data_IF_734658191687
#
_entry.id   IF_734658191687
#
_cell.length_a   1.000
_cell.length_b   1.000
_cell.length_c   1.000
_cell.angle_alpha   90.00
_cell.angle_beta   90.00
_cell.angle_gamma   90.00
#
_symmetry.space_group_name_H-M   'P 1'
#
loop_
_entity.id
_entity.type
_entity.pdbx_description
1 polymer ?
#
# COMPACT_ATOMS: atom_id res chain seq x y z
N UNK A 1 1.04 1.92 -22.36
CA UNK A 1 -0.23 1.81 -21.75
C UNK A 1 -0.42 -0.20 -21.43
N UNK A 2 -1.09 -0.76 -20.44
CA UNK A 2 -1.29 -1.82 -20.18
C UNK A 2 -2.89 -2.35 -21.24
N UNK A 3 -3.46 -3.21 -21.39
CA UNK A 3 -4.23 -3.85 -21.46
C UNK A 3 -5.12 -4.01 -20.05
N UNK A 4 -6.60 -4.30 -20.55
CA UNK A 4 -7.09 -4.53 -19.83
C UNK A 4 -7.16 -5.81 -18.85
N UNK A 5 -6.74 -6.56 -19.21
CA UNK A 5 -6.25 -8.64 -19.01
C UNK A 5 -5.20 -8.34 -17.93
N UNK A 6 -3.89 -7.35 -18.34
CA UNK A 6 -2.74 -7.22 -17.83
C UNK A 6 -3.12 -6.27 -16.48
N UNK A 7 -3.87 -5.34 -16.67
CA UNK A 7 -4.55 -4.60 -15.66
C UNK A 7 -5.00 -5.20 -14.57
N UNK A 8 -5.98 -6.31 -15.29
CA UNK A 8 -6.73 -7.50 -14.06
C UNK A 8 -5.49 -8.40 -13.16
N UNK A 9 -4.78 -9.36 -14.25
CA UNK A 9 -3.85 -9.78 -13.79
C UNK A 9 -3.03 -9.21 -12.75
N UNK A 10 -2.51 -7.67 -12.97
CA UNK A 10 -1.74 -7.18 -12.03
C UNK A 10 -2.75 -6.80 -11.01
N UNK A 11 -4.06 -6.09 -10.78
CA UNK A 11 -4.94 -6.32 -10.26
C UNK A 11 -4.91 -7.46 -8.45
N UNK A 12 -5.02 -8.79 -9.69
CA UNK A 12 -5.07 -9.91 -8.88
C UNK A 12 -3.48 -10.13 -7.82
N UNK A 13 -2.51 -9.47 -8.60
CA UNK A 13 -1.14 -9.75 -7.73
C UNK A 13 -1.07 -8.52 -6.52
N UNK A 14 -1.75 -7.24 -6.76
CA UNK A 14 -1.37 -6.22 -5.78
C UNK A 14 -2.20 -6.96 -4.33
N UNK A 15 -3.64 -7.65 -4.99
CA UNK A 15 -4.18 -7.69 -3.58
C UNK A 15 -3.50 -9.07 -3.03
N UNK A 16 -2.84 -10.39 -3.38
CA UNK A 16 -2.49 -11.17 -2.94
C UNK A 16 -1.67 -10.49 -1.98
N UNK A 17 -0.29 -9.99 -2.07
CA UNK A 17 0.72 -9.00 -1.51
C UNK A 17 0.67 -8.41 -0.53
N UNK A 18 -0.72 -7.59 -0.77
CA UNK A 18 -1.42 -6.53 0.27
C UNK A 18 -2.10 -7.30 1.41
N UNK A 19 -2.85 -8.03 0.69
CA UNK A 19 -3.24 -9.46 1.98
C UNK A 19 -2.23 -10.00 2.86
N UNK A 20 -1.14 -9.99 2.52
CA UNK A 20 -0.01 -10.41 3.36
C UNK A 20 0.93 -9.28 4.25
N UNK A 21 -0.04 -8.02 3.89
CA UNK A 21 0.11 -7.10 4.65
C UNK A 21 1.58 -6.29 4.09
N UNK A 22 1.83 -6.47 2.70
CA UNK A 22 3.23 -6.11 1.97
C UNK A 22 2.65 -4.50 1.70
N UNK A 23 3.73 -3.43 1.36
CA UNK A 23 3.01 -2.32 0.66
C UNK A 23 4.34 -2.54 -0.79
N UNK A 24 2.51 -2.24 -1.60
CA UNK A 24 2.82 -2.72 -3.04
C UNK A 24 3.40 -1.34 -3.65
N UNK A 25 4.10 -1.73 -4.49
CA UNK A 25 4.92 -0.61 -5.60
C UNK A 25 4.55 -1.39 -6.82
N UNK A 26 4.28 -0.02 -7.62
CA UNK A 26 4.51 -0.36 -9.06
C UNK A 26 5.46 -0.04 -9.96
N UNK A 27 6.01 -0.57 -10.67
CA UNK A 27 7.62 -0.44 -11.09
C UNK A 27 7.08 -0.39 -12.63
N UNK A 28 8.01 0.93 -13.27
CA UNK A 28 8.03 0.86 -14.84
C UNK A 28 9.10 2.05 -15.38
N UNK A 29 9.53 1.77 -16.36
CA UNK A 29 10.85 2.26 -17.05
C UNK A 29 10.18 3.10 -17.92
N UNK A 30 10.86 4.20 -18.37
CA UNK A 30 10.73 5.19 -19.62
C UNK A 30 11.92 5.11 -20.20
N UNK A 31 12.54 4.95 -21.64
CA UNK A 31 13.23 5.44 -22.37
C UNK A 31 13.29 6.53 -22.88
N UNK A 32 14.10 7.81 -22.96
CA UNK A 32 13.77 9.18 -23.78
C UNK A 32 14.84 9.10 -24.30
N UNK A 33 15.02 9.45 -26.22
CA UNK A 33 16.29 9.41 -26.72
C UNK A 33 16.54 11.11 -27.53
N UNK A 34 15.34 11.98 -26.83
CA UNK A 34 15.45 13.47 -27.58
C UNK A 34 16.05 14.45 -25.94
N UNK A 35 16.57 15.64 -27.16
CA UNK A 35 17.79 16.15 -25.50
C UNK A 35 16.40 17.39 -24.98
N UNK A 36 15.40 17.59 -25.42
CA UNK A 36 14.03 17.83 -24.39
C UNK A 36 13.21 17.13 -23.69
N UNK A 37 13.18 16.93 -22.58
CA UNK A 37 12.53 16.13 -21.96
C UNK A 37 10.76 16.83 -21.83
N UNK A 38 9.72 15.78 -22.03
CA UNK A 38 8.40 16.13 -22.09
C UNK A 38 8.33 17.20 -20.74
N UNK A 39 7.22 18.44 -20.76
CA UNK A 39 6.48 18.97 -19.70
C UNK A 39 5.92 18.44 -18.78
N UNK A 40 5.40 17.11 -19.28
CA UNK A 40 4.91 15.96 -17.81
C UNK A 40 4.94 14.86 -18.10
N UNK A 41 5.31 14.40 -17.27
CA UNK A 41 5.66 13.09 -16.67
C UNK A 41 4.67 11.79 -17.62
N UNK A 42 3.58 12.31 -17.77
CA UNK A 42 2.39 11.65 -18.53
C UNK A 42 2.93 11.52 -20.44
N UNK A 43 3.91 12.16 -20.38
CA UNK A 43 4.26 12.30 -21.74
C UNK A 43 5.71 11.67 -22.20
N UNK A 44 5.66 10.51 -21.05
CA UNK A 44 6.86 9.35 -21.51
C UNK A 44 6.00 8.29 -21.75
N UNK A 45 6.38 7.33 -22.69
CA UNK A 45 6.01 6.20 -22.72
C UNK A 45 6.43 5.04 -21.75
N UNK A 46 5.49 4.66 -20.73
CA UNK A 46 6.14 3.51 -20.18
C UNK A 46 6.15 2.19 -20.32
N UNK A 47 6.97 1.54 -20.30
CA UNK A 47 7.03 0.64 -20.10
C UNK A 47 6.60 -0.50 -18.26
N UNK A 48 5.65 -1.15 -18.38
CA UNK A 48 5.57 -1.53 -16.80
C UNK A 48 6.26 -2.73 -16.65
N UNK A 49 6.97 -2.73 -15.65
CA UNK A 49 8.30 -3.83 -15.11
C UNK A 49 7.82 -5.24 -14.52
N UNK A 50 6.74 -4.48 -13.20
CA UNK A 50 6.39 -5.41 -12.49
C UNK A 50 6.05 -4.62 -10.71
N UNK A 51 5.65 -5.74 -9.85
CA UNK A 51 5.41 -5.20 -8.79
C UNK A 51 6.43 -5.22 -7.68
N UNK A 52 6.78 -4.16 -6.77
CA UNK A 52 8.03 -4.64 -5.63
C UNK A 52 6.70 -4.32 -4.35
N UNK A 53 6.83 -5.71 -3.82
CA UNK A 53 6.29 -6.01 -1.85
C UNK A 53 7.59 -5.62 -1.16
N UNK A 54 7.19 -4.13 -0.20
CA UNK A 54 8.34 -4.31 1.17
C UNK A 54 7.23 -4.60 2.21
N UNK A 55 7.94 -5.28 3.25
CA UNK A 55 7.48 -5.39 4.50
C UNK A 55 7.70 -4.28 5.23
N UNK A 56 6.48 -3.53 6.08
CA UNK A 56 6.61 -2.76 7.07
C UNK A 56 6.26 -3.22 8.06
N UNK A 57 6.38 -4.19 8.71
CA UNK A 57 6.18 -4.70 10.23
C UNK A 57 5.99 -3.97 11.30
N UNK A 58 4.93 -4.23 12.53
CA UNK A 58 4.78 -3.35 13.51
C UNK A 58 6.04 -3.22 14.30
N UNK A 59 6.15 -2.17 15.14
CA UNK A 59 7.51 -2.31 15.78
C UNK A 59 6.64 -3.35 17.25
N UNK A 60 8.13 -4.32 17.82
CA UNK A 60 7.78 -4.61 19.07
C UNK A 60 7.31 -3.57 19.89
N UNK A 61 6.20 -4.07 21.00
CA UNK A 61 5.34 -3.40 21.57
C UNK A 61 3.99 -2.56 21.17
N UNK A 62 3.93 -2.47 20.02
CA UNK A 62 2.54 -1.63 19.16
C UNK A 62 1.24 -2.77 19.77
N UNK A 63 1.47 -3.76 19.74
CA UNK A 63 0.02 -4.41 20.27
C UNK A 63 -0.30 -4.72 21.43
N UNK A 64 1.11 -4.44 22.38
CA UNK A 64 0.64 -3.96 23.92
C UNK A 64 0.60 -2.80 24.42
N UNK A 65 0.90 -1.53 23.50
CA UNK A 65 0.26 -0.04 23.22
C UNK A 65 -1.04 -0.01 23.28
N UNK A 66 -1.54 -0.64 22.44
CA UNK A 66 -2.61 -0.64 21.85
C UNK A 66 -4.11 -1.46 22.64
N UNK A 67 -3.10 -2.76 23.19
CA UNK A 67 -3.85 -3.67 24.56
C UNK A 67 -4.13 -2.19 25.70
N UNK A 68 -3.01 -1.95 26.32
CA UNK A 68 -3.13 -1.27 27.43
C UNK A 68 -4.08 0.31 27.28
N UNK A 69 -3.88 0.84 26.11
CA UNK A 69 -5.11 1.91 25.59
C UNK A 69 -6.51 1.44 25.75
N UNK A 70 -6.29 0.23 24.84
CA UNK A 70 -8.16 -0.28 25.28
C UNK A 70 -8.36 -0.45 26.98
N UNK A 71 -8.08 -0.92 27.23
CA UNK A 71 -7.74 -1.39 29.22
C UNK A 71 -8.25 -0.16 30.07
N UNK A 72 -7.32 1.03 28.97
CA UNK A 72 -7.87 2.17 29.89
C UNK A 72 -9.30 3.01 29.23
N UNK A 73 -9.74 2.33 28.60
CA UNK A 73 -10.75 3.20 28.24
C UNK A 73 -10.57 4.19 27.03
N UNK A 74 -9.21 3.96 26.20
CA UNK A 74 -8.62 5.02 25.25
C UNK A 74 -9.25 4.71 23.81
N UNK A 75 -9.95 5.10 23.20
CA UNK A 75 -10.13 4.98 21.42
C UNK A 75 -8.70 4.85 20.62
N UNK A 76 -8.43 3.89 20.48
CA UNK A 76 -7.36 3.75 19.19
C UNK A 76 -7.65 3.47 18.07
N UNK A 77 -7.23 4.49 16.76
CA UNK A 77 -7.64 4.71 15.07
C UNK A 77 -6.70 4.36 14.29
N UNK A 78 -6.04 3.66 13.80
CA UNK A 78 -4.77 3.80 12.40
C UNK A 78 -5.66 4.74 11.38
N UNK A 79 -4.78 5.99 11.56
CA UNK A 79 -4.95 6.54 10.09
C UNK A 79 -4.03 6.45 9.10
N UNK A 80 -3.89 5.74 7.92
CA UNK A 80 -2.75 5.21 6.97
C UNK A 80 -3.05 5.86 5.34
N UNK A 81 -2.06 6.11 4.50
CA UNK A 81 -2.23 6.20 3.11
C UNK A 81 -1.80 5.02 2.55
N UNK A 82 -2.04 3.83 3.08
CA UNK A 82 -1.45 2.36 2.49
C UNK A 82 -3.18 2.32 1.75
N UNK A 83 -2.73 0.84 0.91
CA UNK A 83 -3.55 0.56 0.07
C UNK A 83 -5.30 -0.33 1.10
N UNK A 84 -5.76 -0.41 1.05
CA UNK A 84 -7.15 -0.53 1.95
C UNK A 84 -6.98 -2.19 2.82
N UNK A 85 -6.17 -2.92 2.04
CA UNK A 85 -6.12 -4.77 2.07
C UNK A 85 -4.64 -4.73 3.03
N UNK A 86 -3.66 -3.75 3.06
CA UNK A 86 -2.64 -3.72 3.53
C UNK A 86 -2.90 -3.13 5.05
N UNK A 87 -3.54 -1.82 5.04
CA UNK A 87 -3.81 -1.15 6.33
C UNK A 87 -4.76 -2.08 6.96
N UNK A 88 -5.96 -3.00 6.88
CA UNK A 88 -6.29 -4.37 7.31
C UNK A 88 -5.48 -5.31 7.96
N UNK A 89 -4.57 -5.84 7.20
CA UNK A 89 -3.75 -6.96 7.73
C UNK A 89 -3.09 -6.64 9.39
N UNK A 90 -2.12 -4.90 8.95
CA UNK A 90 -1.40 -4.34 9.81
C UNK A 90 -2.15 -3.94 11.01
N UNK A 91 -3.71 -3.58 10.85
CA UNK A 91 -4.51 -3.12 11.99
C UNK A 91 -4.79 -4.49 12.88
N UNK A 92 -5.04 -5.72 12.16
CA UNK A 92 -5.25 -6.82 12.19
C UNK A 92 -4.30 -7.04 13.17
N UNK A 93 -2.68 -6.93 12.91
CA UNK A 93 -1.66 -7.64 14.09
C UNK A 93 -1.50 -6.38 15.17
N UNK A 94 -2.08 -5.49 15.22
CA UNK A 94 -1.95 -4.67 16.35
C UNK A 94 -3.29 -4.55 17.24
N UNK A 95 -4.00 -5.74 16.87
CA UNK A 95 -5.34 -5.67 17.76
C UNK A 95 -6.31 -4.82 17.73
N UNK A 96 -6.26 -3.97 16.32
CA UNK A 96 -7.32 -3.38 16.17
C UNK A 96 -8.67 -4.18 14.86
N UNK A 97 -9.67 -3.39 15.44
CA UNK A 97 -11.10 -3.99 14.23
C UNK A 97 -11.11 -3.09 13.21
N UNK A 98 -12.07 -3.60 12.33
CA UNK A 98 -12.14 -2.25 10.85
C UNK A 98 -12.20 -1.23 11.02
N UNK A 99 -13.56 -0.78 12.20
CA UNK A 99 -13.80 -0.13 12.34
C UNK A 99 -12.86 1.26 12.69
N UNK A 100 -12.08 0.59 12.91
CA UNK A 100 -10.85 1.97 14.13
C UNK A 100 -9.89 1.86 12.71
N UNK A 101 -9.99 1.49 11.49
CA UNK A 101 -9.30 2.02 10.40
C UNK A 101 -9.52 3.16 9.50
N UNK A 102 -9.04 4.02 9.18
CA UNK A 102 -9.38 4.81 8.37
C UNK A 102 -7.47 4.97 6.92
N UNK A 103 -8.53 4.62 6.08
CA UNK A 103 -7.49 4.42 4.75
C UNK A 103 -7.87 5.64 3.34
N UNK A 104 -7.02 5.71 2.69
CA UNK A 104 -6.78 6.74 1.53
C UNK A 104 -6.54 8.09 1.90
N UNK A 105 -5.92 8.30 3.45
CA UNK A 105 -5.74 9.88 3.69
C UNK A 105 -4.76 10.74 3.91
N UNK A 106 -4.06 10.37 2.61
CA UNK A 106 -2.88 11.17 1.69
C UNK A 106 -2.73 11.00 0.33
#
# INVERSE_FOLDING_TARGET
HLSADRVASVKVSVNAMATEGLRVLGVARASHAGDQLPDKQTGFDFEFMGLVGLADPLRPGVPDAVSDCRAAGIKVIMITGDYPATARAIAGEAGLDFEDVVTGCL
#
